data_IF_681431135969
#
_entry.id   IF_681431135969
#
_cell.length_a   1.000
_cell.length_b   1.000
_cell.length_c   1.000
_cell.angle_alpha   90.00
_cell.angle_beta   90.00
_cell.angle_gamma   90.00
#
_symmetry.space_group_name_H-M   'P 1'
#
loop_
_entity.id
_entity.type
_entity.pdbx_description
1 polymer ?
#
# COMPACT_ATOMS: atom_id res chain seq x y z
N UNK A 1 4.74 10.79 -19.21
CA UNK A 1 3.71 10.88 -17.90
C UNK A 1 2.45 10.64 -19.07
N UNK A 2 1.71 9.73 -17.91
CA UNK A 2 0.44 9.03 -18.35
C UNK A 2 -0.85 10.36 -17.89
N UNK A 3 -1.59 10.75 -18.29
CA UNK A 3 -2.61 11.66 -18.09
C UNK A 3 -3.40 11.19 -17.04
N UNK A 4 -3.89 12.24 -15.90
CA UNK A 4 -4.43 11.93 -15.22
C UNK A 4 -5.94 11.61 -15.64
N UNK A 5 -7.16 11.20 -15.14
CA UNK A 5 -8.10 10.61 -15.78
C UNK A 5 -8.35 10.34 -17.22
N UNK A 6 -7.83 9.62 -17.61
CA UNK A 6 -7.82 9.40 -19.26
C UNK A 6 -8.86 8.64 -19.42
N UNK A 7 -9.57 8.22 -18.43
CA UNK A 7 -11.04 6.98 -18.67
C UNK A 7 -11.85 7.79 -18.72
N UNK A 8 -11.70 9.38 -18.45
CA UNK A 8 -12.86 10.02 -19.22
C UNK A 8 -12.99 10.51 -20.16
N UNK A 9 -11.74 10.51 -21.10
CA UNK A 9 -11.16 10.75 -22.65
C UNK A 9 -11.32 9.84 -23.58
N UNK A 10 -11.04 8.59 -22.68
CA UNK A 10 -11.15 7.47 -23.01
C UNK A 10 -11.46 6.53 -22.61
N UNK A 11 -13.20 6.01 -22.39
CA UNK A 11 -13.85 5.39 -21.28
C UNK A 11 -13.69 3.75 -22.54
N UNK A 12 -12.99 3.42 -23.11
CA UNK A 12 -13.40 1.99 -23.89
C UNK A 12 -11.63 1.29 -23.85
N UNK A 13 -10.44 2.24 -23.21
CA UNK A 13 -9.72 1.59 -23.56
C UNK A 13 -9.30 0.48 -22.69
N UNK A 14 -8.76 -0.50 -23.62
CA UNK A 14 -8.53 -2.09 -23.28
C UNK A 14 -7.45 -2.34 -22.87
N UNK A 15 -5.93 -1.74 -23.83
CA UNK A 15 -5.07 -1.97 -23.72
C UNK A 15 -4.14 -0.46 -23.26
N UNK A 16 -2.92 -0.50 -22.35
CA UNK A 16 -2.33 0.60 -22.10
C UNK A 16 -0.84 -0.03 -22.69
N UNK A 17 0.24 0.08 -22.76
CA UNK A 17 1.63 -0.22 -23.18
C UNK A 17 2.28 1.22 -22.71
N UNK A 18 3.09 1.45 -21.99
CA UNK A 18 4.28 2.64 -21.95
C UNK A 18 5.33 1.79 -21.24
N UNK A 19 6.73 1.71 -21.88
CA UNK A 19 8.02 1.61 -21.54
C UNK A 19 8.90 2.61 -21.76
N UNK A 20 9.88 2.61 -21.14
CA UNK A 20 11.20 3.70 -21.18
C UNK A 20 10.62 4.56 -20.86
N UNK A 21 9.59 4.79 -20.18
CA UNK A 21 9.31 6.31 -19.42
C UNK A 21 9.95 6.50 -18.30
N UNK A 22 10.04 7.87 -18.27
CA UNK A 22 10.93 8.63 -16.51
C UNK A 22 9.40 8.68 -15.62
N UNK A 23 8.52 7.47 -16.00
CA UNK A 23 7.19 7.67 -14.99
C UNK A 23 7.48 7.24 -13.75
N UNK A 24 7.87 7.88 -12.84
CA UNK A 24 8.34 7.61 -11.51
C UNK A 24 6.97 7.27 -10.18
N UNK A 25 5.61 7.88 -10.40
CA UNK A 25 4.47 7.51 -9.82
C UNK A 25 3.46 7.02 -10.55
N UNK A 26 2.17 6.12 -10.21
CA UNK A 26 1.29 5.61 -10.82
C UNK A 26 -0.23 6.13 -9.71
N UNK A 27 -1.27 6.95 -9.78
CA UNK A 27 -2.12 7.00 -9.00
C UNK A 27 -2.95 6.48 -9.64
N UNK A 28 -4.30 6.05 -8.52
CA UNK A 28 -5.79 5.74 -8.89
C UNK A 28 -6.54 6.82 -10.00
N UNK A 29 -6.08 7.81 -10.21
CA UNK A 29 -6.72 9.41 -10.54
C UNK A 29 -5.93 8.72 -12.27
N UNK A 30 -5.18 8.40 -12.70
CA UNK A 30 -4.42 8.03 -13.64
C UNK A 30 -5.74 6.95 -14.39
N UNK A 31 -5.53 5.85 -13.55
CA UNK A 31 -6.62 5.01 -14.04
C UNK A 31 -8.20 4.43 -13.84
N UNK A 32 -8.32 5.72 -13.04
CA UNK A 32 -9.59 5.94 -12.98
C UNK A 32 -10.55 5.88 -14.03
N UNK A 33 -11.82 5.49 -13.85
CA UNK A 33 -12.93 5.32 -15.09
C UNK A 33 -12.63 4.42 -16.21
N UNK A 34 -11.05 3.53 -16.40
CA UNK A 34 -10.87 2.86 -17.57
C UNK A 34 -11.17 1.19 -17.04
N UNK A 35 -12.72 1.03 -16.93
CA UNK A 35 -13.60 -0.03 -16.39
C UNK A 35 -13.75 -1.15 -17.43
N UNK A 36 -12.85 -0.98 -18.63
CA UNK A 36 -12.71 -1.88 -19.59
C UNK A 36 -11.02 -2.39 -19.68
N UNK A 37 -10.36 -1.88 -19.01
CA UNK A 37 -8.91 -1.91 -18.83
C UNK A 37 -8.76 -3.57 -18.80
N UNK A 38 -7.95 -4.29 -19.54
CA UNK A 38 -7.76 -5.67 -19.32
C UNK A 38 -6.18 -5.76 -19.92
N UNK A 39 -5.29 -4.99 -20.31
CA UNK A 39 -3.74 -5.10 -20.38
C UNK A 39 -2.96 -3.90 -19.60
N UNK A 40 -2.77 -3.91 -18.76
CA UNK A 40 -1.67 -2.51 -18.45
C UNK A 40 -0.15 -2.91 -18.37
N UNK A 41 0.83 -2.75 -19.27
CA UNK A 41 2.27 -2.46 -18.91
C UNK A 41 2.83 -1.58 -18.93
N UNK A 42 3.84 -1.40 -17.88
CA UNK A 42 4.26 -0.48 -17.75
C UNK A 42 6.00 -0.80 -17.33
N UNK A 43 6.71 -1.67 -18.12
CA UNK A 43 8.11 -2.10 -17.92
C UNK A 43 9.15 -1.11 -18.21
N UNK A 44 10.02 -1.25 -17.15
CA UNK A 44 11.03 -0.09 -17.63
C UNK A 44 11.01 1.24 -17.75
N UNK A 45 9.98 1.28 -16.30
CA UNK A 45 10.09 3.02 -15.87
C UNK A 45 10.47 2.67 -14.73
N UNK A 46 10.59 4.36 -13.47
CA UNK A 46 10.57 4.28 -12.54
C UNK A 46 9.99 4.38 -11.20
N UNK A 47 8.80 3.53 -11.30
CA UNK A 47 8.05 3.47 -10.42
C UNK A 47 7.88 3.23 -9.36
N UNK A 48 8.19 3.82 -8.40
CA UNK A 48 8.92 3.52 -6.48
C UNK A 48 7.60 3.28 -5.62
N UNK A 49 6.13 3.52 -6.23
CA UNK A 49 5.75 3.16 -4.99
C UNK A 49 4.12 2.72 -5.70
N UNK A 50 3.04 2.02 -5.16
CA UNK A 50 1.98 1.56 -5.71
C UNK A 50 1.16 1.92 -4.57
N UNK A 51 -0.09 2.90 -5.08
CA UNK A 51 -1.24 3.05 -4.17
C UNK A 51 -1.87 1.80 -3.91
N UNK A 52 -2.30 1.72 -2.53
CA UNK A 52 -3.16 0.66 -2.17
C UNK A 52 -4.62 0.56 -2.58
N UNK A 53 -5.18 1.58 -3.53
CA UNK A 53 -6.28 1.77 -4.20
C UNK A 53 -6.21 1.85 -5.78
N UNK A 54 -5.12 1.38 -6.17
CA UNK A 54 -4.70 2.01 -7.46
C UNK A 54 -5.38 1.20 -8.29
N UNK A 55 -5.90 0.29 -8.34
CA UNK A 55 -7.10 -0.80 -9.35
C UNK A 55 -8.80 -0.82 -8.84
N UNK A 56 -8.57 -0.32 -8.17
CA UNK A 56 -9.98 -0.41 -7.58
C UNK A 56 -11.24 -0.38 -8.57
N UNK A 57 -10.70 0.66 -9.74
CA UNK A 57 -12.06 0.37 -10.64
C UNK A 57 -11.65 -0.21 -12.30
N UNK A 58 -10.60 -0.73 -11.97
CA UNK A 58 -9.83 -1.54 -13.22
C UNK A 58 -10.51 -3.07 -13.50
N UNK A 59 -11.35 -3.60 -12.93
CA UNK A 59 -11.72 -5.76 -12.21
C UNK A 59 -12.10 -5.88 -13.62
N UNK A 60 -11.72 -5.69 -14.70
CA UNK A 60 -11.43 -6.19 -15.99
C UNK A 60 -10.02 -6.52 -16.27
N UNK A 61 -9.21 -5.85 -15.23
CA UNK A 61 -7.86 -6.02 -15.47
C UNK A 61 -6.94 -7.66 -15.64
N UNK A 62 -6.80 -8.29 -16.84
CA UNK A 62 -6.38 -9.91 -17.28
C UNK A 62 -5.06 -9.70 -16.51
N UNK A 63 -3.83 -8.57 -17.46
CA UNK A 63 -2.54 -8.82 -17.39
C UNK A 63 -1.94 -7.90 -16.83
N UNK A 64 -0.89 -7.42 -15.59
CA UNK A 64 -0.35 -6.56 -15.40
C UNK A 64 1.27 -6.60 -15.20
N UNK A 65 1.58 -5.83 -16.44
CA UNK A 65 3.17 -5.70 -16.06
C UNK A 65 3.70 -4.42 -15.33
N UNK A 66 4.46 -5.22 -14.87
CA UNK A 66 5.38 -3.73 -13.72
C UNK A 66 6.65 -4.21 -13.87
N UNK A 67 7.25 -4.91 -14.35
CA UNK A 67 8.79 -5.28 -14.05
C UNK A 67 9.56 -4.57 -14.67
N UNK A 68 10.55 -4.38 -14.17
CA UNK A 68 11.83 -4.09 -14.09
C UNK A 68 11.52 -2.13 -13.72
N UNK A 69 11.10 -1.79 -12.49
CA UNK A 69 10.71 -0.63 -12.07
C UNK A 69 11.59 -0.40 -10.85
N UNK A 70 11.26 0.51 -9.26
CA UNK A 70 12.20 0.68 -8.48
C UNK A 70 10.87 0.42 -7.20
N UNK A 71 9.82 -0.90 -7.27
CA UNK A 71 9.33 -0.67 -6.35
C UNK A 71 9.53 -1.14 -5.35
N UNK A 72 9.44 -0.40 -3.89
CA UNK A 72 10.16 -0.97 -2.88
C UNK A 72 8.43 -1.62 -1.74
N UNK A 73 7.24 -1.58 -2.37
CA UNK A 73 6.53 -1.60 -1.30
C UNK A 73 5.35 -2.12 -1.87
N UNK A 74 4.61 -2.90 -1.68
CA UNK A 74 3.04 -3.23 -2.35
C UNK A 74 2.60 -3.89 -1.36
N UNK A 75 0.97 -3.09 -1.16
CA UNK A 75 0.04 -3.62 -0.23
C UNK A 75 -0.29 -4.91 -1.05
N UNK A 76 -1.09 -6.20 0.14
CA UNK A 76 -1.09 -7.34 -0.74
C UNK A 76 -2.47 -7.18 -1.39
N UNK A 77 -3.60 -6.48 -0.48
CA UNK A 77 -4.41 -5.82 -0.52
C UNK A 77 -4.62 -5.08 -2.16
N UNK A 78 -3.92 -4.50 -2.49
CA UNK A 78 -4.28 -3.84 -3.98
C UNK A 78 -4.50 -4.90 -5.33
N UNK A 79 -4.55 -5.92 -5.22
CA UNK A 79 -4.92 -6.82 -6.27
C UNK A 79 -6.55 -7.67 -6.31
N UNK A 80 -6.69 -7.45 -4.78
CA UNK A 80 -8.57 -8.00 -3.97
C UNK A 80 -9.53 -7.67 -5.15
N UNK A 81 -9.45 -6.50 -5.77
CA UNK A 81 -10.59 -6.13 -6.69
C UNK A 81 -10.39 -7.24 -8.29
N UNK A 82 -9.60 -7.08 -8.10
CA UNK A 82 -8.71 -7.55 -9.34
C UNK A 82 -8.95 -9.10 -10.13
N UNK A 83 -10.31 -9.52 -9.95
CA UNK A 83 -10.88 -10.97 -9.99
C UNK A 83 -10.48 -11.85 -11.63
N UNK A 84 -10.24 -10.86 -12.13
CA UNK A 84 -9.85 -11.37 -13.47
C UNK A 84 -7.88 -11.51 -13.79
N UNK A 85 -7.79 -11.08 -13.46
CA UNK A 85 -6.15 -11.07 -13.06
C UNK A 85 -5.39 -12.45 -13.28
N UNK A 86 -5.11 -12.54 -13.88
CA UNK A 86 -4.39 -14.03 -14.22
C UNK A 86 -2.40 -14.18 -14.31
N UNK A 87 -2.25 -12.67 -14.99
CA UNK A 87 -0.63 -12.78 -15.24
C UNK A 87 -0.78 -11.57 -14.37
N UNK A 88 0.58 -11.96 -13.55
CA UNK A 88 1.16 -10.37 -12.85
C UNK A 88 3.07 -10.71 -13.06
N UNK A 89 3.61 -9.27 -13.33
CA UNK A 89 5.19 -9.60 -13.65
C UNK A 89 5.91 -8.48 -12.67
N UNK A 90 6.51 -8.37 -11.89
CA UNK A 90 6.58 -7.74 -10.84
C UNK A 90 8.40 -7.91 -10.61
N UNK A 91 9.30 -8.53 -11.98
CA UNK A 91 10.43 -8.85 -11.50
C UNK A 91 11.46 -8.04 -11.97
N UNK A 92 12.83 -7.93 -11.26
CA UNK A 92 13.69 -6.56 -11.28
C UNK A 92 13.13 -5.21 -10.64
N UNK A 93 11.98 -5.35 -9.25
CA UNK A 93 11.78 -4.45 -8.40
C UNK A 93 12.60 -4.28 -7.32
N UNK A 94 12.63 -3.84 -6.48
CA UNK A 94 13.51 -3.55 -5.50
C UNK A 94 12.96 -4.45 -4.04
N UNK A 95 11.74 -4.87 -4.30
CA UNK A 95 11.43 -5.73 -2.89
C UNK A 95 10.64 -7.35 -3.60
N UNK A 96 10.76 -7.76 -5.25
CA UNK A 96 10.72 -8.80 -5.86
C UNK A 96 12.02 -9.00 -6.52
N UNK A 97 12.34 -10.54 -6.41
CA UNK A 97 13.19 -10.80 -6.80
C UNK A 97 12.52 -12.09 -7.61
N UNK A 98 10.75 -12.45 -7.82
CA UNK A 98 10.55 -13.16 -8.22
C UNK A 98 10.28 -13.27 -10.38
N UNK A 99 10.28 -14.31 -10.60
CA UNK A 99 10.43 -14.38 -12.06
C UNK A 99 9.58 -15.00 -12.62
N UNK A 100 8.14 -15.60 -11.77
CA UNK A 100 6.99 -15.95 -12.57
C UNK A 100 6.14 -14.82 -12.74
N UNK A 101 5.02 -15.76 -13.53
CA UNK A 101 3.56 -14.44 -13.44
C UNK A 101 2.33 -15.19 -12.35
N UNK A 102 2.73 -15.61 -12.14
CA UNK A 102 1.48 -16.41 -11.32
C UNK A 102 0.70 -15.64 -10.13
N UNK A 103 -0.26 -15.15 -10.47
CA UNK A 103 -0.71 -14.13 -9.40
C UNK A 103 -0.94 -14.43 -7.83
N UNK A 104 -1.29 -15.84 -7.57
CA UNK A 104 -0.63 -16.41 -6.57
C UNK A 104 0.16 -16.33 -5.55
N UNK A 105 1.24 -16.85 -6.39
CA UNK A 105 2.90 -16.60 -5.82
C UNK A 105 3.30 -15.57 -5.55
N UNK A 106 2.77 -14.56 -7.03
CA UNK A 106 3.63 -13.31 -6.35
C UNK A 106 2.76 -12.68 -5.06
N UNK A 107 1.42 -12.93 -5.04
CA UNK A 107 0.86 -12.14 -3.68
C UNK A 107 1.45 -12.92 -2.39
N UNK A 108 2.25 -14.22 -2.40
CA UNK A 108 2.88 -15.09 -1.28
C UNK A 108 4.32 -14.08 -1.81
N UNK A 109 5.15 -13.90 -2.57
CA UNK A 109 6.24 -13.26 -2.61
C UNK A 109 6.52 -11.35 -2.51
N UNK A 110 5.42 -11.05 -2.26
CA UNK A 110 4.68 -9.31 -1.79
C UNK A 110 4.47 -9.65 -0.23
N UNK A 111 4.23 -10.87 -0.03
CA UNK A 111 3.56 -10.96 1.37
C UNK A 111 5.13 -11.30 2.32
N UNK A 112 5.76 -11.74 1.58
CA UNK A 112 7.06 -11.69 2.02
C UNK A 112 7.99 -10.98 2.30
N UNK A 113 8.03 -10.17 1.14
CA UNK A 113 9.45 -9.23 0.72
C UNK A 113 8.77 -7.77 0.18
N UNK A 114 7.87 -7.52 0.17
CA UNK A 114 6.95 -6.09 -0.03
C UNK A 114 6.17 -5.20 0.77
N UNK A 115 6.07 -5.90 1.79
CA UNK A 115 4.86 -5.57 2.75
C UNK A 115 5.94 -3.97 3.71
N UNK A 116 5.01 -3.03 3.37
CA UNK A 116 5.43 -1.58 3.93
C UNK A 116 5.69 -2.38 5.36
N UNK A 117 7.26 -1.18 5.40
CA UNK A 117 7.98 -1.49 6.60
C UNK A 117 7.62 0.08 7.54
N UNK A 118 6.99 -0.41 8.33
CA UNK A 118 6.80 -0.04 9.93
C UNK A 118 7.92 0.53 10.74
N UNK A 119 8.75 0.96 10.45
CA UNK A 119 10.16 1.42 11.58
C UNK A 119 9.49 2.75 12.94
N UNK A 120 9.23 2.31 13.95
CA UNK A 120 9.11 2.72 14.95
C UNK A 120 10.67 3.81 15.53
N UNK A 121 10.80 4.61 14.89
CA UNK A 121 12.21 5.07 15.44
C UNK A 121 11.76 6.25 16.83
N UNK A 122 11.73 5.56 18.21
CA UNK A 122 11.52 6.54 19.24
C UNK A 122 12.62 7.39 19.65
N UNK A 123 13.81 7.51 18.84
CA UNK A 123 14.85 8.00 19.29
C UNK A 123 15.09 9.92 18.48
N UNK A 124 14.04 9.48 17.50
CA UNK A 124 14.73 11.13 16.47
C UNK A 124 14.10 12.14 16.70
N UNK A 125 13.12 12.02 17.32
CA UNK A 125 11.66 13.21 17.98
C UNK A 125 11.58 13.98 16.57
N UNK A 126 11.50 12.60 15.49
CA UNK A 126 11.00 13.36 14.39
C UNK A 126 9.35 12.69 14.43
N UNK A 127 8.68 13.75 13.61
CA UNK A 127 7.07 13.69 13.81
C UNK A 127 6.73 12.47 12.81
N UNK A 128 6.08 11.05 13.10
CA UNK A 128 5.49 10.29 12.80
C UNK A 128 4.39 10.78 11.40
N UNK A 129 4.94 10.88 10.55
CA UNK A 129 4.16 11.27 9.11
C UNK A 129 3.20 9.73 9.06
N UNK A 130 2.50 9.55 9.59
CA UNK A 130 1.36 8.54 9.31
C UNK A 130 0.41 9.25 7.85
N UNK A 131 0.82 8.64 6.66
CA UNK A 131 0.46 8.72 5.48
C UNK A 131 -0.78 7.80 5.86
N UNK A 132 -1.99 7.77 6.04
CA UNK A 132 -3.18 7.05 5.96
C UNK A 132 -3.26 6.06 7.34
N UNK A 133 -3.18 7.11 8.47
CA UNK A 133 -3.07 6.90 9.65
C UNK A 133 -4.69 5.71 10.25
N UNK A 134 -5.71 5.55 9.00
CA UNK A 134 -6.82 4.77 9.31
C UNK A 134 -6.80 3.37 8.75
N UNK A 135 -5.45 3.09 7.66
CA UNK A 135 -5.24 1.74 7.03
C UNK A 135 -4.03 1.26 7.71
N UNK A 136 -3.13 2.03 8.64
CA UNK A 136 -1.96 1.47 9.46
C UNK A 136 -2.71 1.34 10.68
N UNK A 137 -3.79 1.79 11.04
CA UNK A 137 -4.50 1.18 12.38
C UNK A 137 -5.42 -0.60 12.13
N UNK A 138 -5.61 -0.80 10.97
CA UNK A 138 -6.05 -2.12 10.57
C UNK A 138 -5.11 -3.21 10.43
N UNK A 139 -3.81 -2.38 9.41
CA UNK A 139 -2.38 -3.47 9.59
C UNK A 139 -2.30 -3.81 10.90
N UNK A 140 -1.85 -3.26 11.55
CA UNK A 140 -1.37 -2.72 12.98
C UNK A 140 -2.35 -3.86 13.82
N UNK A 141 -3.65 -3.47 13.95
CA UNK A 141 -4.71 -4.83 14.52
C UNK A 141 -4.20 -6.30 14.03
N UNK A 142 -4.03 -6.66 12.79
CA UNK A 142 -3.83 -7.86 12.27
C UNK A 142 -2.46 -8.25 12.69
N UNK A 143 -1.50 -7.35 12.76
CA UNK A 143 -0.48 -7.73 13.20
C UNK A 143 -0.24 -8.21 14.76
N UNK A 144 -0.55 -7.54 15.32
CA UNK A 144 -1.02 -7.53 16.52
C UNK A 144 -1.64 -8.85 17.33
N UNK A 145 -2.70 -8.65 16.54
CA UNK A 145 -3.57 -9.99 17.07
C UNK A 145 -2.81 -11.65 16.55
N UNK A 146 -1.91 -11.66 15.93
CA UNK A 146 -1.25 -12.54 15.50
C UNK A 146 -0.16 -13.18 16.92
N UNK A 147 0.23 -12.10 17.12
CA UNK A 147 1.10 -12.13 18.46
C UNK A 147 0.35 -11.91 19.81
N UNK A 148 -0.12 -12.34 20.26
CA UNK A 148 -0.60 -13.10 21.68
C UNK A 148 0.89 -12.78 22.62
N UNK A 149 0.75 -11.50 23.02
CA UNK A 149 1.89 -11.11 24.23
C UNK A 149 1.11 -10.05 25.13
N UNK A 150 1.26 -10.59 26.10
CA UNK A 150 0.69 -9.64 27.47
C UNK A 150 1.67 -8.50 27.62
N UNK A 151 0.81 -7.20 27.54
CA UNK A 151 1.67 -6.12 28.03
C UNK A 151 0.79 -5.53 29.08
N UNK A 152 1.70 -6.32 30.44
CA UNK A 152 0.71 -5.60 31.79
C UNK A 152 1.57 -4.36 32.05
N UNK A 153 2.78 -4.07 31.60
CA UNK A 153 3.78 -3.12 32.28
C UNK A 153 3.76 -1.85 32.22
N UNK A 154 3.47 -1.53 30.76
CA UNK A 154 3.33 -0.01 30.81
C UNK A 154 2.08 1.00 30.87
N UNK A 155 1.27 0.71 31.70
CA UNK A 155 -0.08 1.03 32.11
C UNK A 155 0.14 2.47 33.23
N UNK A 156 1.04 1.90 34.61
CA UNK A 156 1.40 3.10 35.30
C UNK A 156 1.98 4.05 35.39
N UNK A 157 3.33 3.61 34.80
CA UNK A 157 4.48 4.95 34.59
C UNK A 157 3.53 5.86 33.61
N UNK A 158 2.72 5.35 32.90
CA UNK A 158 2.67 6.77 31.27
C UNK A 158 1.03 7.23 32.61
N UNK A 159 0.69 6.78 33.19
CA UNK A 159 -0.02 7.75 33.87
C UNK A 159 0.03 8.46 34.91
N UNK A 160 1.34 8.67 35.13
CA UNK A 160 1.92 9.10 37.01
C UNK A 160 2.59 10.25 35.56
N UNK A 161 3.48 9.92 34.72
CA UNK A 161 3.81 11.21 33.37
C UNK A 161 2.50 12.40 32.93
N UNK A 162 1.63 12.16 32.68
CA UNK A 162 0.47 12.46 32.19
C UNK A 162 -0.07 13.51 32.89
N UNK A 163 -0.07 13.52 34.16
CA UNK A 163 -0.60 13.98 35.24
C UNK A 163 -0.53 15.49 35.26
N UNK A 164 1.24 15.49 34.81
CA UNK A 164 1.78 16.89 35.11
C UNK A 164 1.85 17.80 33.91
N UNK A 165 1.02 17.65 32.66
CA UNK A 165 1.52 17.88 31.48
C UNK A 165 -0.07 18.89 30.93
N UNK A 166 0.17 19.77 30.88
CA UNK A 166 -1.43 20.38 30.57
C UNK A 166 -1.40 20.23 28.84
N UNK A 167 -1.76 19.00 28.26
CA UNK A 167 -2.23 18.51 27.00
C UNK A 167 -4.26 18.57 27.17
N UNK A 168 -4.44 19.34 25.77
CA UNK A 168 -5.74 19.77 25.32
C UNK A 168 -6.96 18.07 25.19
N UNK A 169 -7.48 18.62 25.22
CA UNK A 169 -8.99 17.38 25.43
C UNK A 169 -9.20 16.23 24.25
N UNK A 170 -8.26 17.02 23.11
CA UNK A 170 -8.00 15.94 22.16
C UNK A 170 -6.86 14.94 22.02
N UNK A 171 -6.53 15.12 22.88
CA UNK A 171 -5.65 13.70 23.40
C UNK A 171 -5.81 12.60 24.54
N UNK A 172 -7.10 13.37 25.07
CA UNK A 172 -7.93 12.39 26.21
C UNK A 172 -8.64 11.58 25.25
N UNK A 173 -8.98 12.22 23.98
CA UNK A 173 -9.93 11.20 23.46
C UNK A 173 -9.27 9.99 22.49
N UNK A 174 -8.54 10.27 21.94
CA UNK A 174 -7.37 9.48 21.52
C UNK A 174 -6.75 8.46 22.78
N UNK A 175 -6.38 8.42 23.62
CA UNK A 175 -5.85 8.06 25.06
C UNK A 175 -7.44 7.28 25.24
N UNK A 176 -8.78 7.42 25.53
CA UNK A 176 -9.68 6.62 25.81
C UNK A 176 -10.01 5.53 24.58
N UNK A 177 -9.55 5.43 23.35
CA UNK A 177 -9.54 4.19 22.62
C UNK A 177 -8.47 3.23 23.31
N UNK A 178 -7.55 3.55 23.56
CA UNK A 178 -6.73 2.18 24.27
C UNK A 178 -7.27 2.25 25.86
N UNK A 179 -7.98 2.24 25.78
CA UNK A 179 -8.56 1.82 27.76
C UNK A 179 -9.85 0.54 27.44
N UNK A 180 -11.09 0.80 26.17
CA UNK A 180 -12.11 -0.05 26.31
C UNK A 180 -11.65 -1.14 25.28
N UNK A 181 -10.99 -1.51 24.79
CA UNK A 181 -10.59 -2.76 23.90
C UNK A 181 -9.09 -3.24 24.08
#
# INVERSE_FOLDING_TARGET
MLPLELGNFFPNLVKIYIEKGDMTEIHQAHLRNLTKLKYLSLPKNEIKKIEKNLFKFNTELEILNLEENLIKEIYPTVFDDLKKLSIITLWKNQCTNFNGSNKNEIIKEIQENCKPKFTFDINEHKSIILEDVEENLEIIKNEISEKTLKIEILRNEIKKTFKNSLISSFCLFLLFIFIIF
#
